data_IF_640439367203
#
_entry.id   IF_640439367203
#
_cell.length_a   1.000
_cell.length_b   1.000
_cell.length_c   1.000
_cell.angle_alpha   90.00
_cell.angle_beta   90.00
_cell.angle_gamma   90.00
#
_symmetry.space_group_name_H-M   'P 1'
#
loop_
_entity.id
_entity.type
_entity.pdbx_description
1 polymer ?
#
# COMPACT_ATOMS: atom_id res chain seq x y z
N UNK A 1 30.62 -6.89 -2.32
CA UNK A 1 29.30 -6.81 -1.43
C UNK A 1 29.71 -6.05 0.45
N UNK A 2 28.88 -5.13 0.75
CA UNK A 2 29.16 -4.77 1.62
C UNK A 2 27.85 -4.73 2.79
N UNK A 3 27.67 -5.12 3.84
CA UNK A 3 26.82 -5.68 5.15
C UNK A 3 26.51 -4.08 5.65
N UNK A 4 25.29 -3.55 5.48
CA UNK A 4 24.66 -2.38 6.02
C UNK A 4 23.65 -2.95 6.63
N UNK A 5 23.19 -2.07 7.87
CA UNK A 5 22.22 -1.52 8.72
C UNK A 5 21.22 -1.02 7.64
N UNK A 6 19.94 -1.99 7.93
CA UNK A 6 18.96 -1.81 7.30
C UNK A 6 18.29 -0.20 7.65
N UNK A 7 18.06 0.75 7.03
CA UNK A 7 17.72 1.78 6.95
C UNK A 7 16.28 2.57 6.32
N UNK A 8 15.03 2.93 7.02
CA UNK A 8 13.53 2.90 5.88
C UNK A 8 13.80 4.23 5.37
N UNK A 9 14.89 5.19 5.56
CA UNK A 9 14.79 6.73 5.30
C UNK A 9 14.50 7.20 4.19
N UNK A 10 14.05 7.68 3.34
CA UNK A 10 13.63 8.22 2.38
C UNK A 10 12.82 6.82 1.37
N UNK A 11 12.31 5.75 1.55
CA UNK A 11 11.43 4.95 1.32
C UNK A 11 10.63 5.45 0.03
N UNK A 12 10.16 4.84 -0.75
CA UNK A 12 9.47 5.21 -2.20
C UNK A 12 8.29 4.04 -2.02
N UNK A 13 6.87 4.14 -1.91
CA UNK A 13 5.78 3.68 -1.23
C UNK A 13 5.25 3.14 -3.00
N UNK A 14 5.45 1.92 -3.05
CA UNK A 14 4.56 1.41 -4.06
C UNK A 14 3.23 1.09 -4.16
N UNK A 15 2.17 1.28 -4.11
CA UNK A 15 0.41 0.84 -3.14
C UNK A 15 0.02 0.48 -5.00
N UNK A 16 -1.28 -0.17 -4.50
CA UNK A 16 -1.95 -0.25 -5.68
C UNK A 16 -3.33 0.04 -4.57
N UNK A 17 -4.21 0.53 -5.24
CA UNK A 17 -5.80 0.95 -5.34
C UNK A 17 -6.79 -0.18 -6.16
N UNK A 18 -7.61 -1.65 -5.28
CA UNK A 18 -7.56 -2.29 -6.21
C UNK A 18 -9.40 -2.25 -6.30
N UNK A 19 -10.53 -1.81 -7.18
CA UNK A 19 -12.09 -1.75 -6.95
C UNK A 19 -12.49 -1.94 -8.47
N UNK A 20 -13.84 -2.53 -8.25
CA UNK A 20 -14.68 -2.60 -9.32
C UNK A 20 -14.66 -1.00 -10.23
N UNK A 21 -15.42 -0.62 -11.81
CA UNK A 21 -15.90 0.28 -11.86
C UNK A 21 -16.54 1.20 -11.13
N UNK A 22 -16.32 2.50 -11.00
CA UNK A 22 -17.21 3.49 -10.12
C UNK A 22 -16.31 3.80 -8.82
N UNK A 23 -15.73 2.64 -8.38
CA UNK A 23 -15.31 2.48 -7.17
C UNK A 23 -14.46 4.31 -6.68
N UNK A 24 -14.16 4.84 -7.54
CA UNK A 24 -13.59 6.11 -6.93
C UNK A 24 -12.12 5.76 -6.75
N UNK A 25 -11.26 4.97 -7.39
CA UNK A 25 -9.82 4.27 -7.84
C UNK A 25 -9.12 5.97 -7.79
N UNK A 26 -9.63 6.26 -8.73
CA UNK A 26 -9.00 7.77 -9.81
C UNK A 26 -9.06 8.89 -8.70
N UNK A 27 -9.79 9.43 -8.17
CA UNK A 27 -10.03 9.88 -6.98
C UNK A 27 -9.26 9.86 -5.44
N UNK A 28 -9.46 8.45 -5.81
CA UNK A 28 -8.84 7.95 -3.82
C UNK A 28 -7.13 8.30 -4.80
N UNK A 29 -6.84 7.82 -5.56
CA UNK A 29 -5.37 8.25 -5.59
C UNK A 29 -4.90 9.24 -6.42
N UNK A 30 -5.57 10.29 -6.17
CA UNK A 30 -5.32 11.57 -6.69
C UNK A 30 -5.11 12.17 -4.91
N UNK A 31 -5.96 12.18 -3.69
CA UNK A 31 -6.44 12.46 -2.87
C UNK A 31 -4.99 11.79 -1.88
N UNK A 32 -4.71 10.73 -1.81
CA UNK A 32 -3.65 10.25 -1.19
C UNK A 32 -2.27 10.89 -1.67
N UNK A 33 -2.04 10.80 -3.15
CA UNK A 33 -1.12 11.63 -3.87
C UNK A 33 -0.48 13.04 -3.29
N UNK A 34 -1.57 13.58 -3.16
CA UNK A 34 -1.80 15.10 -2.66
C UNK A 34 -0.92 14.57 -1.29
N UNK A 35 -1.59 14.04 -0.58
CA UNK A 35 -1.39 14.10 1.08
C UNK A 35 0.61 13.39 0.88
N UNK A 36 1.23 12.74 0.32
CA UNK A 36 2.05 12.11 0.04
C UNK A 36 3.19 13.12 -0.39
N UNK A 37 2.32 13.98 -1.65
CA UNK A 37 3.63 14.59 -2.28
C UNK A 37 3.37 16.44 -1.22
N UNK A 38 2.34 16.67 -0.85
CA UNK A 38 1.63 17.92 -0.53
C UNK A 38 1.82 19.20 -1.39
N UNK A 39 2.51 19.10 -3.04
CA UNK A 39 2.24 19.93 -3.63
C UNK A 39 1.94 18.94 -4.87
N UNK A 40 0.54 19.41 -5.39
CA UNK A 40 0.00 19.09 -6.24
C UNK A 40 0.68 18.72 -7.36
N UNK A 41 1.13 19.52 -8.59
CA UNK A 41 2.12 19.88 -9.12
C UNK A 41 3.40 18.98 -9.41
N UNK A 42 3.45 18.39 -8.51
CA UNK A 42 4.65 17.36 -8.77
C UNK A 42 4.03 15.72 -8.48
N UNK A 43 2.65 15.68 -8.99
CA UNK A 43 1.91 14.36 -9.18
C UNK A 43 1.65 14.16 -10.55
N UNK A 44 2.15 13.41 -11.30
CA UNK A 44 1.61 12.69 -12.67
C UNK A 44 0.67 11.84 -13.01
N UNK A 45 -0.63 12.07 -13.52
CA UNK A 45 -1.17 10.83 -13.77
C UNK A 45 -0.68 10.02 -15.21
N UNK A 46 -0.53 9.00 -15.39
CA UNK A 46 -0.36 8.26 -16.46
C UNK A 46 -1.60 7.79 -17.01
N UNK A 47 -2.56 8.01 -17.49
CA UNK A 47 -3.75 8.20 -17.91
C UNK A 47 -4.13 7.15 -18.89
N UNK A 48 -4.34 5.83 -18.54
CA UNK A 48 -5.10 4.87 -19.66
C UNK A 48 -6.56 4.95 -19.94
N UNK A 49 -7.56 5.76 -19.07
CA UNK A 49 -9.09 5.51 -19.08
C UNK A 49 -9.69 6.80 -19.44
N UNK A 50 -9.31 7.02 -20.99
CA UNK A 50 -9.93 7.76 -21.77
C UNK A 50 -10.27 9.20 -20.88
N UNK A 51 -9.50 10.06 -20.48
CA UNK A 51 -8.90 11.78 -20.02
C UNK A 51 -9.99 11.51 -18.59
N UNK A 52 -10.11 10.42 -18.17
CA UNK A 52 -10.69 10.07 -16.63
C UNK A 52 -10.26 11.11 -15.49
N UNK A 53 -8.88 11.00 -15.59
CA UNK A 53 -8.33 11.98 -14.41
C UNK A 53 -8.68 13.10 -14.45
N UNK A 54 -8.54 13.81 -15.92
CA UNK A 54 -8.90 15.41 -16.01
C UNK A 54 -10.38 15.38 -15.71
N UNK A 55 -11.20 14.79 -15.24
CA UNK A 55 -12.25 15.08 -14.25
C UNK A 55 -12.19 15.48 -13.06
N UNK A 56 -10.96 15.72 -12.46
CA UNK A 56 -10.71 15.93 -11.27
C UNK A 56 -9.24 17.14 -11.08
N UNK A 57 -9.56 17.74 -12.81
CA UNK A 57 -8.73 18.71 -12.40
C UNK A 57 -8.49 19.76 -11.64
N UNK A 58 -10.24 20.11 -10.79
CA UNK A 58 -10.34 21.00 -10.30
C UNK A 58 -9.49 21.04 -8.85
N UNK A 59 -8.73 19.52 -8.31
CA UNK A 59 -8.25 19.25 -7.00
C UNK A 59 -6.75 20.68 -7.20
N UNK A 60 -6.36 20.41 -8.21
CA UNK A 60 -5.08 21.55 -8.70
C UNK A 60 -4.33 20.67 -10.29
N UNK A 61 -3.50 21.77 -9.92
CA UNK A 61 -2.67 21.78 -11.17
C UNK A 61 -1.97 20.45 -11.52
N UNK A 62 -2.23 19.09 -11.08
CA UNK A 62 -1.27 17.85 -11.40
C UNK A 62 -0.86 17.70 -13.26
N UNK A 63 -0.21 17.01 -13.49
CA UNK A 63 0.17 16.70 -14.51
C UNK A 63 -0.44 15.86 -15.06
N UNK A 64 -0.80 15.43 -16.64
CA UNK A 64 -1.77 14.05 -17.29
C UNK A 64 -0.85 13.72 -18.39
N UNK A 65 -0.17 12.48 -18.33
CA UNK A 65 0.39 11.88 -19.75
C UNK A 65 -0.97 10.20 -20.16
N UNK A 66 -1.24 11.32 -21.41
CA UNK A 66 -2.16 10.13 -22.14
C UNK A 66 -1.87 8.81 -22.97
N UNK A 67 -2.14 7.97 -22.48
CA UNK A 67 -1.33 6.97 -23.05
C UNK A 67 -2.59 6.48 -23.31
N UNK A 68 -2.35 6.21 -25.07
CA UNK A 68 -3.45 5.34 -25.75
C UNK A 68 -3.26 3.89 -26.00
N UNK A 69 -3.51 3.26 -26.29
CA UNK A 69 -3.54 2.01 -27.23
C UNK A 69 -2.21 2.20 -28.45
N UNK A 70 -1.29 1.34 -28.16
CA UNK A 70 -0.91 0.07 -27.61
C UNK A 70 -0.77 0.18 -26.39
N UNK A 71 -0.96 -0.26 -25.62
CA UNK A 71 -0.66 -0.61 -24.23
C UNK A 71 0.36 -1.45 -23.65
N UNK A 72 1.47 -1.34 -24.60
CA UNK A 72 2.43 -2.23 -24.60
C UNK A 72 3.11 -1.58 -23.12
N UNK A 73 3.73 -2.84 -22.32
CA UNK A 73 4.52 -2.40 -21.55
C UNK A 73 5.85 -1.15 -21.38
N UNK A 74 6.30 -1.73 -22.36
CA UNK A 74 7.24 -0.50 -22.63
C UNK A 74 6.56 0.67 -22.68
N UNK A 75 6.16 0.85 -23.70
CA UNK A 75 5.26 2.49 -23.70
C UNK A 75 4.90 3.19 -21.79
N UNK A 76 4.23 1.95 -20.96
CA UNK A 76 4.62 2.49 -19.72
C UNK A 76 5.73 2.77 -19.01
N UNK A 77 6.89 2.01 -19.41
CA UNK A 77 8.49 2.23 -19.13
C UNK A 77 8.85 3.60 -19.52
N UNK A 78 8.30 3.48 -20.55
CA UNK A 78 8.77 4.70 -20.63
C UNK A 78 8.19 6.42 -20.39
N UNK A 79 6.83 6.20 -20.09
CA UNK A 79 6.38 7.24 -19.31
C UNK A 79 6.76 7.36 -17.63
N UNK A 80 6.57 5.78 -17.02
CA UNK A 80 7.57 6.26 -15.84
C UNK A 80 8.70 7.10 -15.86
N UNK A 81 9.69 6.77 -16.90
CA UNK A 81 10.96 7.50 -16.86
C UNK A 81 10.71 9.04 -16.95
N UNK A 82 9.82 9.02 -17.88
CA UNK A 82 9.60 10.46 -18.35
C UNK A 82 9.47 11.11 -17.05
N UNK A 83 8.12 10.37 -16.50
CA UNK A 83 7.85 11.78 -15.07
C UNK A 83 9.22 11.55 -14.46
N UNK A 84 9.41 10.92 -14.38
CA UNK A 84 10.82 10.94 -12.90
C UNK A 84 12.09 11.91 -13.55
N UNK A 85 11.95 11.97 -15.03
CA UNK A 85 12.93 13.14 -15.32
C UNK A 85 12.57 14.11 -15.39
N UNK A 86 10.94 14.62 -15.40
CA UNK A 86 10.04 15.58 -15.20
C UNK A 86 10.14 16.08 -13.70
N UNK A 87 10.42 15.72 -12.78
CA UNK A 87 10.68 15.81 -11.19
C UNK A 87 9.62 15.63 -10.35
N UNK A 88 8.83 14.81 -11.37
CA UNK A 88 7.67 14.41 -10.16
C UNK A 88 7.37 13.56 -8.89
N UNK A 89 7.12 13.46 -8.41
CA UNK A 89 7.28 12.83 -6.67
C UNK A 89 6.43 11.67 -6.92
N UNK A 90 5.09 11.70 -7.29
CA UNK A 90 4.25 10.86 -7.10
C UNK A 90 3.94 10.42 -8.73
N UNK A 91 3.72 9.18 -8.79
CA UNK A 91 3.21 9.22 -10.36
C UNK A 91 1.96 8.29 -9.61
N UNK A 92 0.91 8.11 -10.65
CA UNK A 92 -0.43 7.46 -10.65
C UNK A 92 -0.24 6.80 -11.92
N UNK A 93 -0.46 5.31 -11.93
CA UNK A 93 -0.65 4.71 -13.14
C UNK A 93 -2.25 4.33 -13.08
N UNK A 94 -2.94 4.75 -14.20
CA UNK A 94 -4.72 5.00 -13.82
C UNK A 94 -5.13 4.28 -15.37
N UNK A 95 -4.95 3.07 -15.64
CA UNK A 95 -4.94 1.47 -14.88
C UNK A 95 -3.81 0.66 -15.53
N UNK A 96 -3.05 0.06 -14.35
CA UNK A 96 -2.49 -0.95 -14.43
C UNK A 96 -3.04 -2.24 -15.48
N UNK A 97 -4.21 -2.34 -15.22
CA UNK A 97 -5.18 -3.58 -15.95
C UNK A 97 -4.90 -3.30 -17.36
N UNK A 98 -4.86 -2.23 -17.98
CA UNK A 98 -4.69 -2.44 -19.45
C UNK A 98 -3.19 -2.86 -20.19
N UNK A 99 -2.20 -2.68 -19.14
CA UNK A 99 -0.97 -3.70 -19.34
C UNK A 99 -1.46 -4.66 -20.08
N UNK A 100 -2.57 -5.29 -19.05
CA UNK A 100 -2.30 -6.81 -18.83
C UNK A 100 -3.37 -7.34 -20.35
N UNK A 101 -4.91 -6.42 -19.84
CA UNK A 101 -5.54 -6.83 -20.85
C UNK A 101 -6.23 -6.31 -21.88
N UNK A 102 -5.79 -4.84 -22.22
CA UNK A 102 -5.92 -3.81 -23.17
C UNK A 102 -5.41 -3.92 -24.07
N UNK A 103 -5.70 -3.18 -25.36
CA UNK A 103 -5.68 -3.34 -26.32
C UNK A 103 -3.94 -3.51 -27.07
N UNK A 104 -3.31 -4.28 -27.43
CA UNK A 104 -1.63 -4.40 -27.58
C UNK A 104 -0.93 -5.07 -25.93
N UNK A 105 -2.12 -4.50 -25.36
CA UNK A 105 -1.54 -5.43 -24.03
C UNK A 105 -0.97 -7.25 -23.46
N UNK A 106 -0.33 -7.69 -22.54
CA UNK A 106 -0.05 -9.14 -22.91
C UNK A 106 -0.53 -10.00 -23.05
N UNK A 107 -2.04 -9.85 -22.55
CA UNK A 107 -2.89 -10.93 -23.30
C UNK A 107 -3.69 -10.83 -24.57
N UNK A 108 -3.57 -9.43 -24.98
CA UNK A 108 -4.16 -8.99 -26.46
C UNK A 108 -3.07 -9.39 -27.17
N UNK A 109 -2.23 -9.31 -27.03
CA UNK A 109 -0.42 -9.79 -27.75
C UNK A 109 -0.43 -11.42 -27.79
N UNK A 110 -0.91 -11.61 -26.63
CA UNK A 110 -0.61 -13.41 -26.31
C UNK A 110 -1.46 -13.61 -27.42
N UNK A 111 -2.56 -13.22 -27.65
CA UNK A 111 -3.96 -14.07 -28.42
C UNK A 111 -3.73 -13.89 -29.74
N UNK A 112 -2.66 -13.16 -30.52
CA UNK A 112 -2.56 -12.34 -31.83
C UNK A 112 -1.53 -13.04 -31.97
N UNK A 113 -0.65 -13.92 -31.65
CA UNK A 113 0.86 -14.80 -31.47
C UNK A 113 0.48 -16.16 -31.87
N UNK A 114 1.39 -16.77 -33.18
CA UNK A 114 0.96 -17.64 -33.83
C UNK A 114 1.88 -18.71 -33.21
N UNK A 115 1.86 -20.44 -33.00
CA UNK A 115 2.56 -20.90 -32.88
C UNK A 115 1.64 -21.48 -31.17
N UNK A 116 2.67 -22.13 -30.60
CA UNK A 116 2.80 -23.17 -28.93
C UNK A 116 2.44 -21.65 -28.17
N UNK A 117 1.55 -21.64 -27.32
CA UNK A 117 1.04 -20.80 -26.23
C UNK A 117 1.94 -20.58 -25.16
N UNK A 118 2.53 -22.00 -24.87
CA UNK A 118 3.80 -22.24 -23.71
C UNK A 118 4.87 -21.20 -24.10
N UNK A 119 5.38 -21.75 -25.41
CA UNK A 119 6.34 -20.66 -25.96
C UNK A 119 6.22 -19.42 -26.20
N UNK A 120 4.94 -19.07 -26.50
CA UNK A 120 4.77 -17.63 -26.77
C UNK A 120 5.02 -16.92 -25.63
N UNK A 121 3.98 -17.48 -23.89
CA UNK A 121 4.50 -17.17 -22.78
C UNK A 121 5.50 -16.61 -22.28
N UNK A 122 6.90 -17.37 -23.01
CA UNK A 122 8.02 -17.44 -22.53
C UNK A 122 9.28 -15.62 -23.05
N UNK A 123 8.59 -15.80 -24.29
CA UNK A 123 8.52 -14.39 -24.42
C UNK A 123 7.86 -13.14 -24.30
N UNK A 124 6.62 -13.18 -23.58
CA UNK A 124 5.90 -12.16 -22.71
C UNK A 124 6.50 -11.78 -21.58
N UNK A 125 6.48 -12.82 -20.97
CA UNK A 125 6.71 -12.81 -19.44
C UNK A 125 7.88 -12.04 -19.00
N UNK A 126 8.80 -12.16 -19.87
CA UNK A 126 9.81 -11.01 -19.48
C UNK A 126 9.67 -9.20 -19.97
N UNK A 127 8.79 -9.51 -20.86
CA UNK A 127 8.28 -7.68 -21.11
C UNK A 127 7.45 -7.36 -19.86
N UNK A 128 6.42 -8.32 -19.38
CA UNK A 128 5.84 -7.90 -18.27
C UNK A 128 6.44 -7.60 -17.00
N UNK A 129 7.62 -8.41 -16.68
CA UNK A 129 8.46 -8.28 -15.73
C UNK A 129 9.05 -7.53 -15.70
N UNK A 130 9.74 -6.55 -16.29
CA UNK A 130 10.22 -5.34 -16.97
C UNK A 130 9.73 -4.27 -16.58
N UNK A 131 8.00 -4.16 -16.93
CA UNK A 131 7.14 -2.84 -16.29
C UNK A 131 7.03 -3.15 -14.85
N UNK A 132 6.87 -4.43 -14.34
CA UNK A 132 6.54 -4.35 -12.87
C UNK A 132 8.21 -4.08 -12.24
N UNK A 133 9.21 -4.36 -12.69
CA UNK A 133 10.16 -4.24 -12.26
C UNK A 133 10.26 -2.65 -11.94
N UNK A 134 10.09 -2.03 -13.28
CA UNK A 134 9.85 -0.25 -13.71
C UNK A 134 9.21 0.80 -12.36
N UNK A 135 7.85 0.28 -12.14
CA UNK A 135 7.75 0.78 -10.99
C UNK A 135 7.81 0.21 -9.33
N UNK A 136 8.77 -0.88 -9.14
CA UNK A 136 9.18 -1.44 -7.95
C UNK A 136 10.89 -0.58 -8.19
N UNK A 137 11.32 -0.08 -8.98
CA UNK A 137 12.57 0.39 -8.37
C UNK A 137 12.53 1.76 -9.51
N UNK A 138 11.22 2.50 -9.42
CA UNK A 138 11.17 3.73 -9.56
C UNK A 138 11.50 5.00 -8.32
N UNK A 139 12.03 5.36 -8.59
CA UNK A 139 12.76 6.78 -7.51
C UNK A 139 11.59 7.80 -6.87
N UNK A 140 10.31 7.06 -7.49
CA UNK A 140 9.54 8.45 -7.24
C UNK A 140 8.20 7.62 -6.25
N UNK A 141 7.07 7.66 -5.69
CA UNK A 141 6.15 7.03 -5.23
C UNK A 141 5.19 6.09 -6.10
N UNK A 142 4.64 5.40 -6.07
CA UNK A 142 3.80 5.08 -7.44
C UNK A 142 2.97 4.39 -6.80
N UNK A 143 1.66 4.98 -7.48
CA UNK A 143 -0.08 4.46 -6.79
C UNK A 143 -0.46 3.88 -8.17
N UNK A 144 -0.83 2.35 -8.31
CA UNK A 144 -1.18 1.85 -9.20
C UNK A 144 -2.73 1.81 -9.27
N UNK A 145 -3.52 2.29 -10.01
CA UNK A 145 -4.97 1.68 -10.11
C UNK A 145 -5.10 0.32 -10.58
N UNK A 146 -5.98 -0.54 -10.29
CA UNK A 146 -6.51 -1.60 -10.91
C UNK A 146 -7.62 -2.10 -10.91
N UNK A 147 -8.33 -2.49 -12.38
CA UNK A 147 -9.70 -2.80 -12.07
C UNK A 147 -9.68 -4.15 -11.41
N UNK A 148 -11.03 -4.97 -10.77
CA UNK A 148 -11.87 -5.63 -10.15
C UNK A 148 -12.74 -6.35 -10.79
N UNK A 149 -12.98 -7.26 -10.96
CA UNK A 149 -14.40 -8.31 -11.70
C UNK A 149 -14.26 -9.17 -10.23
N UNK A 150 -15.55 -9.30 -10.53
CA UNK A 150 -15.98 -10.48 -9.74
C UNK A 150 -15.55 -11.75 -10.11
N UNK A 151 -14.84 -12.64 -9.23
CA UNK A 151 -14.56 -14.08 -9.30
C UNK A 151 -15.76 -14.58 -8.95
N UNK A 152 -15.72 -16.22 -9.37
CA UNK A 152 -16.67 -17.67 -9.55
C UNK A 152 -15.33 -18.57 -9.69
N UNK A 153 -15.89 -19.43 -8.72
CA UNK A 153 -15.31 -20.59 -8.37
C UNK A 153 -16.38 -21.86 -8.33
N UNK A 154 -16.14 -22.87 -9.30
CA UNK A 154 -17.28 -24.04 -9.61
C UNK A 154 -16.77 -24.76 -8.10
N UNK A 155 -18.03 -24.67 -7.49
CA UNK A 155 -17.88 -25.35 -6.18
C UNK A 155 -18.94 -26.66 -6.62
N UNK A 156 -18.85 -27.97 -6.23
CA UNK A 156 -19.60 -28.72 -5.94
C UNK A 156 -20.60 -29.05 -4.90
N UNK A 157 -21.75 -28.75 -5.21
CA UNK A 157 -23.03 -28.75 -4.63
C UNK A 157 -23.99 -29.91 -5.54
N UNK A 158 -24.69 -31.09 -4.34
CA UNK A 158 -25.38 -31.84 -4.74
C UNK A 158 -25.34 -32.55 -6.16
N UNK A 159 -23.69 -33.16 -6.36
CA UNK A 159 -23.21 -34.07 -7.47
C UNK A 159 -23.28 -32.75 -8.89
N UNK A 160 -23.55 -31.81 -8.63
CA UNK A 160 -23.19 -30.65 -9.87
C UNK A 160 -22.50 -29.49 -9.35
N UNK A 161 -21.56 -28.89 -10.57
CA UNK A 161 -20.54 -28.38 -10.74
C UNK A 161 -21.52 -26.67 -10.47
N UNK A 162 -21.30 -25.91 -9.17
CA UNK A 162 -22.03 -24.93 -9.47
C UNK A 162 -21.36 -23.44 -9.58
N UNK A 163 -21.44 -22.09 -10.46
CA UNK A 163 -20.54 -21.02 -10.26
C UNK A 163 -20.89 -20.57 -8.72
N UNK A 164 -20.00 -19.99 -7.73
CA UNK A 164 -20.28 -19.65 -6.38
C UNK A 164 -19.23 -18.29 -6.61
N UNK A 165 -19.78 -17.22 -6.09
CA UNK A 165 -19.19 -15.96 -6.16
C UNK A 165 -18.20 -16.22 -5.48
N UNK A 166 -16.95 -16.01 -5.13
CA UNK A 166 -16.09 -15.93 -3.97
C UNK A 166 -15.46 -14.67 -3.59
N UNK A 167 -15.30 -13.43 -4.28
CA UNK A 167 -14.98 -12.04 -4.10
C UNK A 167 -14.78 -11.47 -5.33
N UNK A 168 -13.86 -10.08 -5.28
CA UNK A 168 -13.37 -9.36 -6.33
C UNK A 168 -12.05 -9.85 -6.56
N UNK A 169 -11.48 -10.19 -8.01
CA UNK A 169 -9.70 -10.23 -8.50
C UNK A 169 -9.59 -8.92 -9.40
N UNK A 170 -8.51 -8.84 -9.19
CA UNK A 170 -7.77 -8.11 -9.79
C UNK A 170 -7.46 -8.44 -10.99
N UNK A 171 -7.83 -7.22 -12.63
CA UNK A 171 -7.48 -7.84 -13.59
C UNK A 171 -6.05 -7.47 -14.01
N UNK A 172 -5.43 -8.36 -13.54
CA UNK A 172 -3.62 -7.65 -14.04
C UNK A 172 -3.35 -9.35 -13.89
N UNK A 173 -1.87 -9.39 -13.76
CA UNK A 173 -1.39 -11.13 -13.96
C UNK A 173 -1.53 -11.28 -12.37
N UNK A 174 -1.51 -12.88 -12.29
CA UNK A 174 -1.82 -12.99 -11.22
C UNK A 174 -0.33 -13.26 -10.40
N UNK A 175 -0.24 -12.50 -8.57
CA UNK A 175 0.79 -12.02 -8.09
C UNK A 175 1.17 -10.65 -8.22
N UNK A 176 0.28 -10.10 -9.13
CA UNK A 176 1.38 -8.54 -9.14
C UNK A 176 0.40 -7.77 -7.95
N UNK A 177 -0.56 -8.14 -7.02
CA UNK A 177 -0.58 -7.32 -5.57
C UNK A 177 0.55 -7.83 -4.69
N UNK A 178 1.00 -8.83 -4.78
CA UNK A 178 2.39 -9.34 -4.07
C UNK A 178 3.47 -8.36 -3.97
N UNK A 179 3.71 -7.87 -5.51
CA UNK A 179 4.71 -6.74 -5.40
C UNK A 179 4.78 -5.65 -4.89
N UNK A 180 3.45 -5.02 -4.45
CA UNK A 180 3.25 -3.92 -3.90
C UNK A 180 3.78 -3.88 -2.05
N UNK A 181 3.98 -2.75 -1.97
CA UNK A 181 3.97 -2.32 -0.08
C UNK A 181 2.43 -2.17 0.47
N UNK A 182 1.87 -2.10 -0.34
CA UNK A 182 0.23 -1.48 0.24
C UNK A 182 -0.52 -2.00 -0.91
N UNK A 183 -1.48 -2.64 -0.76
CA UNK A 183 -2.95 -1.99 -1.32
C UNK A 183 -3.81 -2.25 -0.66
N UNK A 184 -4.58 -1.70 -0.95
CA UNK A 184 -6.47 -1.14 -0.52
C UNK A 184 -7.32 -1.99 -1.80
N UNK A 185 -8.33 -2.14 -1.56
CA UNK A 185 -9.67 -2.59 -2.14
C UNK A 185 -10.43 -1.44 -1.76
N UNK A 186 -11.18 -1.21 -3.16
CA UNK A 186 -12.08 -0.28 -2.89
C UNK A 186 -13.91 -0.85 -2.87
N UNK A 187 -14.74 -0.51 -2.85
CA UNK A 187 -15.65 -0.78 -2.36
C UNK A 187 -16.33 -0.14 -3.14
N UNK A 188 -18.07 -0.46 -3.84
CA UNK A 188 -18.96 0.63 -4.74
C UNK A 188 -19.07 1.75 -3.63
N UNK A 189 -19.34 1.77 -2.57
CA UNK A 189 -19.37 2.70 -1.87
C UNK A 189 -18.00 3.89 -1.74
N UNK A 190 -16.78 3.54 -2.27
CA UNK A 190 -15.97 4.12 -1.93
C UNK A 190 -15.06 4.11 -0.48
N UNK A 191 -15.44 2.95 -0.33
CA UNK A 191 -14.44 2.39 1.21
C UNK A 191 -13.21 2.07 0.75
N UNK A 192 -12.28 2.01 1.72
CA UNK A 192 -10.97 1.76 1.63
C UNK A 192 -10.63 0.48 2.68
N UNK A 193 -10.34 -0.24 2.31
CA UNK A 193 -9.84 -1.59 3.36
C UNK A 193 -8.58 -1.84 2.74
N UNK A 194 -7.57 -2.45 3.81
CA UNK A 194 -6.19 -2.71 3.43
C UNK A 194 -5.99 -4.25 3.23
N UNK A 195 -6.06 -4.94 2.12
CA UNK A 195 -5.79 -6.10 2.03
C UNK A 195 -4.41 -6.68 2.27
N UNK A 196 -3.45 -5.91 1.93
CA UNK A 196 -1.96 -6.04 2.05
C UNK A 196 -1.31 -4.89 2.76
N UNK A 197 -0.48 -4.51 3.63
CA UNK A 197 -0.21 -3.78 4.41
C UNK A 197 1.13 -4.14 5.45
N UNK A 198 2.60 -3.86 4.30
CA UNK A 198 3.94 -3.76 5.28
C UNK A 198 3.88 -3.04 5.91
N UNK A 199 3.39 -2.08 6.00
CA UNK A 199 3.68 -0.52 6.92
C UNK A 199 3.26 -0.60 8.02
N UNK A 200 2.15 -1.83 8.84
CA UNK A 200 1.38 -1.65 9.73
C UNK A 200 0.69 -0.89 10.10
N UNK A 201 -0.05 0.40 8.95
CA UNK A 201 -0.51 1.67 9.31
C UNK A 201 -1.75 1.19 9.34
N UNK A 202 -2.68 0.17 8.54
CA UNK A 202 -3.94 0.48 8.22
C UNK A 202 -4.78 -1.17 8.37
N UNK A 203 -4.03 -2.17 8.53
CA UNK A 203 -4.35 -3.67 8.52
C UNK A 203 -5.21 -4.19 9.98
N UNK A 204 -6.11 -4.09 9.78
CA UNK A 204 -7.16 -4.37 10.78
C UNK A 204 -7.63 -3.00 11.25
N UNK A 205 -7.77 -1.96 10.88
CA UNK A 205 -8.55 -0.93 10.96
C UNK A 205 -9.89 -0.81 10.32
N UNK A 206 -10.54 0.15 10.80
CA UNK A 206 -12.04 -0.24 9.94
C UNK A 206 -11.91 0.29 8.18
N UNK A 207 -12.74 0.36 7.72
CA UNK A 207 -13.15 0.98 6.36
C UNK A 207 -12.74 2.84 6.67
N UNK A 208 -12.49 3.38 5.72
CA UNK A 208 -12.24 4.54 5.79
C UNK A 208 -12.45 5.30 4.22
N UNK A 209 -12.89 6.67 4.22
CA UNK A 209 -12.59 7.02 2.77
C UNK A 209 -10.83 7.68 2.55
N UNK A 210 -10.99 7.62 1.00
CA UNK A 210 -9.56 7.85 0.51
C UNK A 210 -9.77 9.63 0.86
N UNK A 211 -8.17 9.78 1.80
CA UNK A 211 -8.17 11.12 2.27
C UNK A 211 -6.35 11.64 1.88
N UNK A 212 -6.15 12.81 1.86
CA UNK A 212 -4.89 13.07 1.91
C UNK A 212 -4.22 12.72 3.21
N UNK A 213 -5.05 12.91 4.46
CA UNK A 213 -4.47 12.28 5.63
C UNK A 213 -3.84 10.97 5.36
N UNK A 214 -4.33 10.02 4.90
CA UNK A 214 -4.01 8.60 4.38
C UNK A 214 -2.81 8.86 3.85
N UNK A 215 -2.62 9.72 2.75
CA UNK A 215 -1.32 10.34 1.78
C UNK A 215 -0.16 10.77 3.18
N UNK A 216 -0.28 11.68 3.88
CA UNK A 216 0.51 12.07 5.07
C UNK A 216 0.91 11.21 6.01
N UNK A 217 -0.01 10.14 6.39
CA UNK A 217 0.32 9.15 7.31
C UNK A 217 1.26 7.83 6.48
N UNK A 218 1.09 7.93 5.08
CA UNK A 218 2.38 6.85 4.12
C UNK A 218 3.74 7.65 4.33
N UNK A 219 3.33 8.94 3.94
CA UNK A 219 4.82 10.21 3.78
C UNK A 219 5.76 9.89 5.31
N UNK A 220 5.00 9.98 6.34
CA UNK A 220 5.60 10.38 7.97
C UNK A 220 5.97 8.65 7.98
N UNK A 221 5.87 7.48 7.72
CA UNK A 221 5.95 5.87 7.64
C UNK A 221 7.46 6.12 6.87
N UNK A 222 7.48 6.49 5.25
CA UNK A 222 8.06 6.24 4.38
C UNK A 222 9.67 7.21 4.82
N UNK A 223 9.53 8.37 5.98
CA UNK A 223 10.55 9.09 6.23
C UNK A 223 10.82 8.80 7.52
N UNK A 224 10.18 7.83 8.44
CA UNK A 224 10.81 6.85 9.83
C UNK A 224 11.29 6.24 9.14
N UNK A 225 12.86 6.57 9.30
CA UNK A 225 14.28 6.02 9.56
C UNK A 225 13.56 4.94 10.20
N UNK A 226 13.96 3.71 10.08
CA UNK A 226 13.83 2.24 11.14
C UNK A 226 14.79 2.76 12.62
N UNK A 227 14.31 3.81 13.28
CA UNK A 227 15.37 3.88 14.50
C UNK A 227 15.01 2.28 15.28
N UNK A 228 16.28 1.87 15.66
CA UNK A 228 15.78 0.88 16.88
C UNK A 228 14.90 0.95 17.77
N UNK A 229 14.36 -0.46 17.64
CA UNK A 229 13.16 -0.15 18.86
C UNK A 229 13.59 0.53 20.51
N UNK A 230 14.88 0.42 20.79
CA UNK A 230 15.35 1.18 21.63
C UNK A 230 15.60 2.23 21.85
N UNK A 231 15.78 2.93 20.66
CA UNK A 231 15.40 4.52 20.17
C UNK A 231 14.77 4.65 20.51
N UNK A 232 13.23 4.46 19.77
CA UNK A 232 11.63 4.77 19.87
C UNK A 232 11.60 4.61 20.91
N UNK A 233 11.75 4.09 21.93
CA UNK A 233 11.36 3.42 23.15
C UNK A 233 11.83 4.97 23.85
N UNK A 234 13.43 5.39 23.21
CA UNK A 234 13.66 6.69 24.25
C UNK A 234 12.88 7.92 23.83
N UNK A 235 13.03 7.81 22.60
CA UNK A 235 12.11 9.31 21.79
C UNK A 235 10.29 9.59 22.69
N UNK A 236 9.94 7.95 23.06
CA UNK A 236 8.54 8.56 23.53
C UNK A 236 8.40 9.38 24.59
N UNK A 237 7.43 10.46 24.47
CA UNK A 237 7.73 11.90 25.18
C UNK A 237 6.38 11.49 26.33
N UNK A 238 5.63 11.06 26.14
CA UNK A 238 4.60 10.75 26.70
C UNK A 238 4.25 8.92 26.86
N UNK A 239 3.69 8.85 28.13
CA UNK A 239 3.06 7.17 28.59
C UNK A 239 2.32 6.55 27.36
N UNK A 240 1.19 7.40 26.89
CA UNK A 240 0.21 7.03 26.00
C UNK A 240 1.04 6.27 24.44
N UNK A 241 2.32 7.61 23.88
CA UNK A 241 3.07 7.09 23.03
C UNK A 241 4.00 5.68 23.31
N UNK A 242 4.55 5.88 24.42
CA UNK A 242 4.98 4.34 24.94
C UNK A 242 3.88 3.14 24.43
N UNK A 243 2.82 3.32 25.61
CA UNK A 243 1.99 2.49 25.16
C UNK A 243 1.98 1.64 23.99
N UNK A 244 1.43 2.92 22.74
CA UNK A 244 1.16 2.76 21.70
C UNK A 244 2.30 1.98 20.94
N UNK A 245 3.29 2.45 21.13
CA UNK A 245 4.53 1.59 20.82
C UNK A 245 4.53 0.07 20.67
N UNK A 246 4.07 0.26 22.36
CA UNK A 246 4.74 -1.89 22.61
C UNK A 246 3.37 -2.26 22.27
N UNK A 247 2.01 -1.52 21.97
CA UNK A 247 1.10 -2.31 21.14
C UNK A 247 1.11 -2.50 19.88
N UNK A 248 1.86 -1.83 19.37
CA UNK A 248 2.55 -2.17 17.68
C UNK A 248 4.12 -2.98 17.79
N UNK A 249 4.40 -3.22 18.59
CA UNK A 249 5.39 -3.62 18.53
C UNK A 249 5.63 -5.13 19.91
N UNK A 250 4.66 -5.91 19.66
CA UNK A 250 4.26 -6.89 21.34
C UNK A 250 5.84 -8.21 20.95
N UNK A 251 6.52 -7.97 22.18
CA UNK A 251 8.02 -8.66 21.85
C UNK A 251 7.81 -10.00 23.48
N UNK A 252 8.85 -10.69 23.36
CA UNK A 252 9.14 -11.52 24.18
C UNK A 252 10.80 -11.43 24.59
N UNK A 253 11.36 -10.64 23.91
CA UNK A 253 12.62 -9.83 24.40
C UNK A 253 12.64 -9.47 25.48
N UNK A 254 13.60 -10.31 26.51
CA UNK A 254 13.70 -9.28 27.84
C UNK A 254 14.46 -8.42 27.62
N UNK A 255 15.32 -7.87 27.25
CA UNK A 255 15.82 -6.19 26.90
C UNK A 255 15.32 -5.67 26.42
N UNK A 256 14.52 -5.89 25.43
CA UNK A 256 13.35 -4.93 24.92
C UNK A 256 12.20 -4.37 26.42
N UNK A 257 12.02 -5.43 26.70
CA UNK A 257 10.94 -5.48 27.92
C UNK A 257 11.34 -4.64 28.98
N UNK A 258 12.71 -4.86 29.12
CA UNK A 258 13.18 -4.34 30.40
C UNK A 258 13.81 -2.53 29.91
N UNK A 259 13.65 -2.26 29.02
CA UNK A 259 13.93 -0.56 28.39
C UNK A 259 12.53 -0.28 28.47
N UNK A 260 11.27 -0.64 28.15
CA UNK A 260 10.15 -0.17 28.14
C UNK A 260 9.43 0.07 29.80
N UNK A 261 9.81 -1.13 30.43
CA UNK A 261 9.51 -0.24 32.20
C UNK A 261 10.58 0.91 32.85
N UNK A 262 12.19 0.76 32.05
CA UNK A 262 12.37 1.57 32.61
C UNK A 262 11.86 2.90 31.64
N UNK A 263 11.68 3.00 30.88
CA UNK A 263 11.35 4.36 29.78
C UNK A 263 10.02 4.94 30.64
N UNK A 264 8.91 3.95 31.09
CA UNK A 264 7.86 3.77 31.66
C UNK A 264 8.21 4.99 32.56
N UNK A 265 9.07 4.29 33.93
CA UNK A 265 9.40 4.98 34.91
C UNK A 265 10.16 6.28 35.04
N UNK A 266 10.57 6.41 34.16
CA UNK A 266 11.14 8.11 33.47
C UNK A 266 9.93 8.98 33.64
N UNK A 267 8.82 8.41 32.26
CA UNK A 267 7.72 8.98 32.48
C UNK A 267 6.79 9.40 33.01
N UNK A 268 6.84 8.61 34.11
CA UNK A 268 5.87 8.72 35.24
C UNK A 268 6.62 9.84 36.90
N UNK A 269 7.92 9.60 36.23
CA UNK A 269 8.46 10.15 37.45
C UNK A 269 8.91 11.92 36.97
N UNK A 270 8.64 12.32 35.88
CA UNK A 270 9.03 14.03 35.63
C UNK A 270 7.98 14.86 36.24
N UNK A 271 9.08 15.62 36.81
CA UNK A 271 8.45 16.61 37.73
C UNK A 271 7.10 17.65 36.73
N UNK A 272 6.43 17.34 36.52
CA UNK A 272 5.10 18.27 36.34
C UNK A 272 3.75 17.82 35.77
N UNK A 273 3.41 16.50 35.87
CA UNK A 273 2.13 15.76 36.03
C UNK A 273 1.76 15.81 37.43
N UNK A 274 1.14 16.79 37.87
CA UNK A 274 0.10 16.67 38.92
C UNK A 274 -1.21 15.46 38.62
N UNK A 275 -1.23 14.49 39.28
CA UNK A 275 -2.77 13.88 39.24
C UNK A 275 -3.60 14.36 39.18
N UNK A 276 -4.89 14.61 38.80
CA UNK A 276 -6.13 14.96 39.04
C UNK A 276 -6.33 14.00 40.13
N UNK A 277 -6.81 14.16 41.72
CA UNK A 277 -7.13 12.70 42.40
C UNK A 277 -9.12 12.55 41.18
N UNK A 278 -9.07 11.14 41.37
CA UNK A 278 -10.21 10.59 41.18
C UNK A 278 -9.88 9.10 41.68
N UNK A 279 -10.50 9.43 42.75
CA UNK A 279 -10.85 8.22 43.66
C UNK A 279 -11.40 6.90 43.38
N UNK A 280 -10.79 5.98 42.64
CA UNK A 280 -11.38 4.50 42.35
C UNK A 280 -10.32 3.54 42.28
N UNK A 281 -10.69 3.18 43.70
CA UNK A 281 -9.92 1.59 44.14
C UNK A 281 -10.40 1.00 43.10
N UNK A 282 -8.92 0.26 42.13
CA UNK A 282 -8.54 -1.66 41.78
C UNK A 282 -7.12 -1.22 41.94
N UNK A 283 -6.52 -2.09 42.60
CA UNK A 283 -5.17 -2.74 42.61
C UNK A 283 -5.14 -3.65 41.42
N UNK A 284 -4.54 -3.36 40.75
CA UNK A 284 -3.86 -4.31 39.75
C UNK A 284 -2.32 -3.27 39.33
N UNK A 285 -1.05 -4.69 40.06
CA UNK A 285 0.05 -3.92 39.58
C UNK A 285 0.08 -5.04 38.00
N UNK A 286 0.50 -3.83 37.46
CA UNK A 286 0.36 -4.04 35.87
C UNK A 286 1.97 -4.45 35.87
N UNK A 287 2.86 -5.65 35.85
CA UNK A 287 3.69 -5.50 35.58
C UNK A 287 3.68 -6.42 33.56
N UNK A 288 4.40 -5.93 32.80
CA UNK A 288 4.37 -6.67 31.63
C UNK A 288 4.49 -8.10 31.90
N UNK A 289 3.59 -8.98 31.64
CA UNK A 289 3.69 -10.51 31.54
C UNK A 289 3.22 -10.95 30.19
N UNK A 290 4.34 -11.99 29.64
CA UNK A 290 4.01 -12.34 28.51
C UNK A 290 3.16 -13.81 28.41
N UNK A 291 1.70 -13.60 27.94
CA UNK A 291 0.49 -14.05 27.82
C UNK A 291 1.10 -15.23 26.31
N UNK A 292 2.12 -15.93 26.30
CA UNK A 292 2.10 -17.32 25.61
C UNK A 292 0.90 -18.07 25.70
N UNK A 293 -0.22 -17.89 24.64
CA UNK A 293 -0.91 -19.31 24.69
C UNK A 293 -0.63 -20.39 24.02
N UNK A 294 -0.62 -21.52 24.79
CA UNK A 294 -0.87 -22.93 24.32
C UNK A 294 -1.49 -23.06 23.87
N UNK A 295 -1.47 -23.99 22.76
CA UNK A 295 -2.70 -24.57 22.23
C UNK A 295 -3.19 -25.89 22.43
N UNK A 296 -4.27 -25.80 23.00
CA UNK A 296 -5.45 -26.89 23.21
C UNK A 296 -4.89 -28.13 22.53
N UNK A 297 -5.27 -29.70 22.68
CA UNK A 297 -5.10 -30.38 21.84
C UNK A 297 -7.02 -30.47 21.67
#
# INVERSE_FOLDING_TARGET
MQLQTANRKNAKIKMALQGPAGSGKTLGALLIAFGICGDISKVAVIDTENHSSELYAHLGNYQVLHLEPPFLPERYIEAITLCEKSGIEVIIIDSISHEWEGIGGILNTHSNMTGNSYTNWSKLTPRHNAFVQAILQSRTHVIGTIRSKQEYILSEKNGKQVPEKVGMKGITREGMDYEFTLVFELDIKNNLTATKDRTSLFIGKPEMKASPEIGKMILGWCNMGAKPIDQRINDCKSLAELIELYNQNPTSDNAIMQQFTKRRSELENKPGTSPLLNNHQNKSNGTFTSTASQPKQ
#
